data_IF_615763374899
#
_entry.id   IF_615763374899
#
_cell.length_a   1.000
_cell.length_b   1.000
_cell.length_c   1.000
_cell.angle_alpha   90.00
_cell.angle_beta   90.00
_cell.angle_gamma   90.00
#
_symmetry.space_group_name_H-M   'P 1'
#
loop_
_entity.id
_entity.type
_entity.pdbx_description
1 polymer ?
#
# COMPACT_ATOMS: atom_id res chain seq x y z
N UNK A 1 -10.09 31.15 10.74
CA UNK A 1 -11.30 30.78 10.47
C UNK A 1 -12.46 31.43 11.34
N UNK A 2 -11.95 32.14 12.27
CA UNK A 2 -12.78 33.37 12.95
C UNK A 2 -13.12 34.69 12.44
N UNK A 3 -12.06 34.97 11.68
CA UNK A 3 -11.94 36.25 10.88
C UNK A 3 -13.04 36.30 9.75
N UNK A 4 -13.30 37.55 9.58
CA UNK A 4 -14.46 38.74 8.38
C UNK A 4 -13.83 38.17 6.93
N UNK A 5 -14.15 37.77 6.51
CA UNK A 5 -13.53 37.16 4.93
C UNK A 5 -12.14 36.24 5.29
N UNK A 6 -12.20 34.86 5.85
CA UNK A 6 -11.61 34.31 5.79
C UNK A 6 -11.74 33.16 4.58
N UNK A 7 -11.06 33.07 3.32
CA UNK A 7 -11.45 31.80 2.25
C UNK A 7 -10.64 30.70 3.32
N UNK A 8 -11.60 29.56 2.30
CA UNK A 8 -11.72 28.36 2.43
C UNK A 8 -10.91 27.90 1.62
N UNK A 9 -11.14 28.14 0.17
CA UNK A 9 -10.61 27.90 -1.52
C UNK A 9 -9.27 28.90 -1.71
N UNK A 10 -8.64 28.73 -2.64
CA UNK A 10 -7.68 29.51 -3.25
C UNK A 10 -8.14 30.15 -4.08
N UNK A 11 -9.41 29.89 -4.77
CA UNK A 11 -10.50 30.94 -6.24
C UNK A 11 -10.87 31.91 -4.66
N UNK A 12 -11.24 31.72 -3.37
CA UNK A 12 -11.84 32.79 -2.85
C UNK A 12 -13.80 33.16 -2.97
N UNK A 13 -13.94 31.52 -3.53
CA UNK A 13 -15.33 31.06 -3.53
C UNK A 13 -15.97 31.10 -2.59
N UNK A 14 -15.60 30.28 -1.35
CA UNK A 14 -15.95 29.78 -0.26
C UNK A 14 -15.23 30.85 1.14
N UNK A 15 -16.00 32.15 1.46
CA UNK A 15 -15.67 32.46 2.50
C UNK A 15 -16.35 32.72 3.46
N UNK A 16 -16.15 32.97 4.73
CA UNK A 16 -16.74 33.32 5.80
C UNK A 16 -17.36 34.81 5.57
N UNK A 17 -18.51 34.81 5.59
CA UNK A 17 -19.52 35.97 5.45
C UNK A 17 -20.03 36.68 6.84
N UNK A 18 -19.18 37.97 6.54
CA UNK A 18 -20.39 38.87 7.68
C UNK A 18 -21.84 38.56 8.06
N UNK A 19 -22.26 38.94 8.84
CA UNK A 19 -24.02 39.08 8.99
C UNK A 19 -24.50 40.58 9.15
N UNK A 20 -25.45 40.57 8.89
CA UNK A 20 -26.18 41.85 8.78
C UNK A 20 -26.97 41.83 9.97
N UNK A 21 -27.05 42.87 10.99
CA UNK A 21 -27.43 42.99 12.06
C UNK A 21 -29.05 43.49 12.04
N UNK A 22 -29.54 44.20 10.85
CA UNK A 22 -30.56 44.05 10.75
C UNK A 22 -31.85 42.89 9.92
N UNK A 23 -30.97 41.81 9.20
CA UNK A 23 -31.67 40.66 8.72
C UNK A 23 -30.06 39.94 8.56
N UNK A 24 -30.00 39.13 9.40
CA UNK A 24 -29.50 38.14 9.98
C UNK A 24 -29.53 36.59 8.62
N UNK A 25 -30.39 36.50 9.26
CA UNK A 25 -31.03 35.05 8.09
C UNK A 25 -30.89 35.78 6.55
N UNK A 26 -31.68 36.36 5.90
CA UNK A 26 -31.84 36.46 4.42
C UNK A 26 -30.39 36.43 3.86
N UNK A 27 -29.17 37.35 4.98
CA UNK A 27 -27.85 37.42 4.24
C UNK A 27 -26.92 36.15 4.00
N UNK A 28 -27.24 35.25 5.11
CA UNK A 28 -26.80 34.07 4.86
C UNK A 28 -27.38 32.92 3.88
N UNK A 29 -28.63 33.22 3.39
CA UNK A 29 -29.60 32.59 2.05
C UNK A 29 -29.00 32.99 0.89
N UNK A 30 -29.04 34.16 0.64
CA UNK A 30 -28.26 34.96 -0.35
C UNK A 30 -26.82 34.43 -0.79
N UNK A 31 -26.03 34.16 0.07
CA UNK A 31 -24.79 33.75 0.34
C UNK A 31 -24.80 32.19 -0.15
N UNK A 32 -25.66 31.18 0.07
CA UNK A 32 -26.11 30.08 0.24
C UNK A 32 -26.37 29.70 -1.11
N UNK A 33 -27.01 30.75 -1.97
CA UNK A 33 -28.04 30.14 -2.98
C UNK A 33 -26.72 31.19 -3.95
N UNK A 34 -25.53 31.87 -3.86
CA UNK A 34 -24.96 32.45 -4.58
C UNK A 34 -23.66 31.19 -5.02
N UNK A 35 -23.75 29.99 -4.04
CA UNK A 35 -22.20 29.01 -3.82
C UNK A 35 -22.93 28.02 -5.48
N UNK A 36 -21.65 27.65 -5.80
CA UNK A 36 -21.93 26.20 -6.54
C UNK A 36 -22.72 25.16 -6.38
N UNK A 37 -23.53 24.56 -6.75
CA UNK A 37 -23.93 23.15 -6.19
C UNK A 37 -22.90 21.86 -6.25
N UNK A 38 -21.88 22.48 -6.87
CA UNK A 38 -21.11 21.35 -6.96
C UNK A 38 -19.37 21.73 -6.14
N UNK A 39 -19.29 21.66 -4.53
CA UNK A 39 -18.44 22.06 -4.23
C UNK A 39 -16.67 21.56 -5.15
N UNK A 40 -15.97 22.25 -5.28
CA UNK A 40 -14.63 21.88 -5.66
C UNK A 40 -13.57 20.89 -4.36
N UNK A 41 -12.91 19.79 -4.60
CA UNK A 41 -12.28 19.57 -3.57
C UNK A 41 -11.17 20.57 -3.28
N UNK A 42 -11.17 21.33 -3.60
CA UNK A 42 -9.89 22.29 -3.05
C UNK A 42 -10.46 22.62 -1.81
N UNK A 43 -11.76 23.20 -1.34
CA UNK A 43 -12.47 23.73 -0.47
C UNK A 43 -12.39 22.40 0.57
N UNK A 44 -12.25 21.10 0.55
CA UNK A 44 -11.98 20.25 1.64
C UNK A 44 -10.58 20.54 1.74
N UNK A 45 -9.25 21.12 1.26
CA UNK A 45 -8.35 20.85 1.23
C UNK A 45 -7.49 19.99 0.40
N UNK A 46 -8.35 19.51 -0.64
CA UNK A 46 -8.00 18.19 -1.39
C UNK A 46 -7.59 18.83 -2.64
N UNK A 47 -6.49 17.62 -3.22
CA UNK A 47 -5.87 18.21 -4.55
C UNK A 47 -7.30 17.84 -5.77
N UNK A 48 -7.26 18.81 -6.89
CA UNK A 48 -8.04 18.50 -7.88
C UNK A 48 -8.38 16.67 -8.44
N UNK A 49 -7.01 15.92 -8.18
CA UNK A 49 -7.06 14.64 -8.45
C UNK A 49 -7.83 13.81 -7.67
N UNK A 50 -8.33 13.90 -6.47
CA UNK A 50 -9.36 13.62 -5.66
C UNK A 50 -10.85 13.63 -6.19
N UNK A 51 -11.65 14.03 -7.16
CA UNK A 51 -12.35 14.06 -8.16
C UNK A 51 -12.08 13.19 -9.10
N UNK A 52 -10.91 13.11 -9.91
CA UNK A 52 -10.97 11.52 -10.54
C UNK A 52 -10.63 10.36 -9.57
N UNK A 53 -10.17 10.32 -8.68
CA UNK A 53 -10.10 9.57 -7.47
C UNK A 53 -11.55 8.28 -7.47
N UNK A 54 -12.44 9.76 -7.11
CA UNK A 54 -13.63 9.59 -6.72
C UNK A 54 -14.58 9.00 -7.90
N UNK A 55 -14.55 9.81 -9.27
CA UNK A 55 -15.21 9.37 -10.51
C UNK A 55 -14.74 7.87 -10.78
N UNK A 56 -13.41 7.94 -10.80
CA UNK A 56 -13.18 6.38 -10.97
C UNK A 56 -13.70 5.33 -10.27
N UNK A 57 -13.76 5.77 -8.85
CA UNK A 57 -14.33 4.46 -7.46
C UNK A 57 -15.72 4.13 -8.04
N UNK A 58 -16.64 5.53 -7.86
CA UNK A 58 -17.98 5.16 -8.90
C UNK A 58 -17.97 4.64 -10.14
N UNK A 59 -17.10 4.37 -10.96
CA UNK A 59 -17.27 3.77 -12.77
C UNK A 59 -17.34 2.34 -11.97
N UNK A 60 -16.16 2.11 -11.49
CA UNK A 60 -15.77 0.53 -11.24
C UNK A 60 -16.49 0.01 -10.07
N UNK A 61 -17.29 0.46 -9.21
CA UNK A 61 -18.25 0.35 -8.58
C UNK A 61 -19.79 -0.18 -9.24
N UNK A 62 -20.04 0.83 -10.73
CA UNK A 62 -21.23 0.92 -11.55
C UNK A 62 -20.96 -0.61 -12.54
N UNK A 63 -19.44 -0.64 -12.30
CA UNK A 63 -18.97 -1.50 -13.43
C UNK A 63 -19.50 -3.12 -12.78
N UNK A 64 -18.92 -3.34 -11.55
CA UNK A 64 -19.18 -4.19 -10.28
C UNK A 64 -20.44 -4.99 -10.01
N UNK A 65 -21.37 -3.52 -10.11
CA UNK A 65 -22.62 -4.29 -10.13
C UNK A 65 -23.60 -4.27 -11.17
N UNK A 66 -22.96 -3.92 -12.33
CA UNK A 66 -23.71 -4.12 -13.65
C UNK A 66 -22.73 -5.61 -14.01
N UNK A 67 -21.55 -6.26 -13.81
CA UNK A 67 -21.04 -7.40 -13.41
C UNK A 67 -21.82 -8.21 -12.70
N UNK A 68 -22.55 -7.99 -11.60
CA UNK A 68 -23.15 -9.03 -10.91
C UNK A 68 -24.65 -8.80 -11.27
N UNK A 69 -25.03 -8.06 -12.43
CA UNK A 69 -26.68 -8.20 -12.39
C UNK A 69 -26.91 -8.77 -14.23
N UNK A 70 -25.68 -9.16 -14.60
CA UNK A 70 -25.45 -10.16 -15.63
C UNK A 70 -26.13 -11.31 -15.82
N UNK A 71 -27.16 -11.62 -15.81
CA UNK A 71 -28.00 -12.95 -16.15
C UNK A 71 -27.48 -14.35 -16.93
N UNK A 72 -26.40 -14.74 -15.75
CA UNK A 72 -25.72 -15.79 -16.13
C UNK A 72 -26.35 -17.09 -16.27
N UNK A 73 -27.14 -16.94 -17.72
CA UNK A 73 -27.98 -18.02 -17.82
C UNK A 73 -27.18 -19.45 -18.10
N UNK A 74 -27.38 -20.37 -17.67
CA UNK A 74 -26.81 -21.71 -17.99
C UNK A 74 -27.22 -22.54 -18.97
N UNK A 75 -27.38 -21.79 -20.31
CA UNK A 75 -27.83 -22.09 -21.32
C UNK A 75 -26.36 -22.23 -22.56
N UNK A 76 -26.39 -23.67 -22.40
CA UNK A 76 -25.80 -24.15 -23.46
C UNK A 76 -24.84 -23.84 -24.51
N UNK A 77 -23.38 -23.11 -24.22
CA UNK A 77 -22.67 -22.71 -24.79
C UNK A 77 -20.76 -22.50 -24.13
N UNK A 78 -21.20 -24.22 -23.56
CA UNK A 78 -19.88 -23.73 -22.31
C UNK A 78 -18.43 -24.38 -22.70
N UNK A 79 -18.06 -23.98 -24.29
CA UNK A 79 -16.62 -24.21 -24.32
C UNK A 79 -16.01 -22.69 -23.82
N UNK A 80 -16.35 -21.64 -24.56
CA UNK A 80 -15.08 -20.26 -24.90
C UNK A 80 -15.35 -19.73 -23.13
N UNK A 81 -16.04 -19.96 -22.69
CA UNK A 81 -15.78 -19.50 -20.71
C UNK A 81 -15.02 -19.62 -19.79
N UNK A 82 -15.32 -21.10 -19.95
CA UNK A 82 -14.64 -22.34 -18.99
C UNK A 82 -12.78 -22.92 -19.86
N UNK A 83 -12.94 -22.36 -20.99
CA UNK A 83 -11.81 -22.71 -21.73
C UNK A 83 -11.00 -21.74 -21.20
N UNK A 84 -11.03 -20.68 -21.61
CA UNK A 84 -10.78 -19.22 -20.93
C UNK A 84 -10.77 -19.48 -19.51
N UNK A 85 -11.27 -19.49 -18.46
CA UNK A 85 -10.96 -20.06 -17.16
C UNK A 85 -9.94 -20.94 -17.15
N UNK A 86 -9.74 -22.15 -17.65
CA UNK A 86 -8.54 -23.15 -18.02
C UNK A 86 -7.49 -22.62 -18.47
N UNK A 87 -7.36 -21.80 -19.57
CA UNK A 87 -6.39 -20.95 -19.57
C UNK A 87 -5.48 -20.78 -18.88
N UNK A 88 -6.41 -19.56 -18.11
CA UNK A 88 -5.57 -18.71 -17.14
C UNK A 88 -5.01 -19.25 -16.34
N UNK A 89 -6.41 -20.46 -15.82
CA UNK A 89 -5.62 -21.02 -14.41
C UNK A 89 -4.57 -22.27 -14.98
N UNK A 90 -3.97 -22.52 -16.21
CA UNK A 90 -3.13 -23.29 -16.30
C UNK A 90 -2.31 -22.37 -16.78
N UNK A 91 -2.24 -21.08 -17.29
CA UNK A 91 -0.85 -20.28 -16.99
C UNK A 91 -0.48 -19.89 -15.64
N UNK A 92 -1.23 -19.18 -15.11
CA UNK A 92 -0.91 -19.26 -13.53
C UNK A 92 -0.34 -20.33 -12.88
N UNK A 93 -0.49 -21.36 -12.56
CA UNK A 93 -0.11 -22.81 -12.46
C UNK A 93 1.43 -22.93 -12.97
N UNK A 94 1.65 -22.83 -14.74
CA UNK A 94 2.95 -22.88 -14.88
C UNK A 94 3.46 -21.99 -14.44
N UNK A 95 3.30 -20.85 -14.22
CA UNK A 95 4.39 -19.46 -13.98
C UNK A 95 4.86 -19.48 -12.31
N UNK A 96 3.87 -20.29 -11.27
CA UNK A 96 3.84 -21.03 -10.15
C UNK A 96 4.91 -21.88 -10.18
N UNK A 97 4.44 -22.94 -10.62
CA UNK A 97 5.25 -24.16 -10.60
C UNK A 97 6.85 -23.90 -11.29
N UNK A 98 6.95 -23.09 -12.30
CA UNK A 98 8.45 -22.40 -12.72
C UNK A 98 9.09 -22.27 -11.27
N UNK A 99 8.46 -21.04 -10.68
CA UNK A 99 8.99 -20.50 -9.38
C UNK A 99 9.45 -21.92 -8.44
N UNK A 100 8.46 -22.60 -8.03
CA UNK A 100 8.28 -23.50 -6.99
C UNK A 100 7.81 -22.71 -5.66
N UNK A 101 8.27 -24.14 -4.88
CA UNK A 101 7.87 -23.55 -3.14
C UNK A 101 9.56 -23.53 -2.72
N UNK A 102 9.19 -22.46 -1.61
CA UNK A 102 10.81 -22.29 -0.82
C UNK A 102 11.25 -23.48 -0.19
N UNK A 103 12.38 -24.50 0.04
CA UNK A 103 12.88 -25.00 0.90
C UNK A 103 13.55 -24.13 1.90
N UNK A 104 12.10 -24.22 2.93
CA UNK A 104 12.44 -23.78 4.46
C UNK A 104 13.47 -24.36 5.38
N UNK A 105 13.71 -26.14 5.04
CA UNK A 105 14.82 -26.76 6.08
C UNK A 105 16.08 -25.65 5.08
N UNK A 106 16.37 -26.16 4.19
CA UNK A 106 17.36 -25.67 3.19
C UNK A 106 17.74 -24.09 3.56
N UNK A 107 16.43 -23.43 3.74
CA UNK A 107 17.10 -21.87 3.74
C UNK A 107 16.97 -21.77 5.23
N UNK A 108 16.51 -22.62 6.10
CA UNK A 108 17.13 -22.35 7.41
C UNK A 108 18.39 -22.79 7.96
N UNK A 109 19.17 -23.92 7.20
CA UNK A 109 20.40 -23.90 7.49
C UNK A 109 21.08 -22.87 6.77
N UNK A 110 21.05 -22.50 6.00
CA UNK A 110 21.61 -21.60 5.00
C UNK A 110 22.13 -19.81 5.93
N UNK A 111 20.52 -19.88 6.17
CA UNK A 111 19.96 -18.17 7.37
C UNK A 111 19.55 -18.95 9.01
N UNK A 112 20.44 -19.58 9.39
CA UNK A 112 20.36 -19.60 10.79
C UNK A 112 20.10 -18.61 11.59
N UNK A 113 19.31 -18.64 12.74
CA UNK A 113 19.04 -18.11 13.75
C UNK A 113 19.77 -17.74 14.44
N UNK A 114 20.83 -16.54 14.11
CA UNK A 114 21.89 -16.01 14.73
C UNK A 114 21.43 -14.41 15.52
N UNK A 115 22.20 -14.29 17.06
CA UNK A 115 21.64 -13.25 17.42
C UNK A 115 22.48 -11.74 16.73
N UNK A 116 23.36 -12.13 15.76
CA UNK A 116 24.04 -10.47 15.31
C UNK A 116 22.76 -10.38 14.38
N UNK A 117 22.50 -11.39 13.22
CA UNK A 117 21.24 -11.43 12.06
C UNK A 117 20.02 -11.39 12.48
N UNK A 118 18.96 -10.66 12.71
CA UNK A 118 17.26 -10.84 12.89
C UNK A 118 17.30 -11.07 11.70
N UNK A 119 17.98 -10.32 10.41
CA UNK A 119 16.42 -10.49 9.30
C UNK A 119 16.77 -11.98 8.80
N UNK A 120 17.72 -12.93 9.16
CA UNK A 120 17.69 -14.53 9.18
C UNK A 120 16.24 -15.18 9.55
N UNK A 121 15.67 -14.46 10.52
CA UNK A 121 14.51 -15.04 10.85
C UNK A 121 13.39 -14.69 10.38
N UNK A 122 13.20 -13.05 9.67
CA UNK A 122 11.99 -12.54 9.04
C UNK A 122 12.19 -13.42 7.72
N UNK A 123 13.06 -13.46 6.94
CA UNK A 123 13.48 -14.20 5.67
C UNK A 123 12.80 -15.62 5.80
N UNK A 124 13.10 -16.71 6.54
CA UNK A 124 12.33 -17.63 6.72
C UNK A 124 10.87 -17.85 7.31
N UNK A 125 10.58 -16.93 8.24
CA UNK A 125 9.28 -16.76 8.32
C UNK A 125 8.46 -16.04 7.44
N UNK A 126 8.76 -15.23 6.23
CA UNK A 126 8.19 -14.75 4.97
C UNK A 126 8.10 -16.27 4.05
N UNK A 127 9.12 -16.93 4.00
CA UNK A 127 9.24 -17.56 2.99
C UNK A 127 7.65 -18.78 3.57
N UNK A 128 7.90 -19.22 4.50
CA UNK A 128 6.37 -19.66 5.42
C UNK A 128 5.70 -19.57 4.90
N UNK A 129 5.42 -17.65 4.92
CA UNK A 129 3.80 -17.54 4.65
C UNK A 129 3.91 -17.76 2.81
N UNK A 130 4.59 -16.88 2.34
CA UNK A 130 4.46 -17.75 0.65
C UNK A 130 4.19 -18.89 0.15
N UNK A 131 4.84 -19.96 1.26
CA UNK A 131 4.78 -20.96 1.00
C UNK A 131 3.22 -21.87 1.53
N UNK A 132 2.67 -20.92 2.26
CA UNK A 132 1.11 -21.46 2.56
C UNK A 132 0.31 -21.41 1.41
N UNK A 133 0.52 -20.04 1.13
CA UNK A 133 -0.20 -19.46 -0.38
C UNK A 133 -0.11 -20.25 -1.35
N UNK A 134 1.55 -20.23 -1.55
CA UNK A 134 2.09 -21.09 -3.31
C UNK A 134 1.74 -22.29 -3.05
N UNK A 135 1.61 -23.52 -1.94
CA UNK A 135 0.90 -24.75 -1.56
C UNK A 135 -1.07 -24.72 -2.04
N UNK A 136 -1.27 -23.65 -1.61
CA UNK A 136 -3.11 -23.83 -1.90
C UNK A 136 -3.07 -23.22 -3.09
N UNK A 137 -2.27 -22.71 -4.25
CA UNK A 137 -2.46 -22.23 -5.16
C UNK A 137 -2.16 -23.58 -6.78
N UNK A 138 -0.66 -24.36 -5.98
CA UNK A 138 -0.55 -25.52 -6.63
C UNK A 138 -1.62 -26.15 -6.08
N UNK A 139 -2.69 -26.69 -5.36
CA UNK A 139 -3.28 -27.50 -4.98
C UNK A 139 -4.40 -27.09 -5.79
N UNK A 140 -5.03 -26.17 -5.65
CA UNK A 140 -6.89 -25.99 -6.66
C UNK A 140 -6.59 -25.18 -7.83
N UNK A 141 -5.35 -24.99 -8.70
CA UNK A 141 -5.32 -24.73 -9.62
C UNK A 141 -5.63 -25.93 -10.79
N UNK A 142 -4.34 -27.25 -10.23
CA UNK A 142 -5.32 -28.25 -11.36
C UNK A 142 -6.21 -29.21 -11.21
N UNK A 143 -6.41 -29.08 -9.98
CA UNK A 143 -7.91 -29.33 -9.27
C UNK A 143 -9.15 -28.40 -10.15
N UNK A 144 -9.60 -27.44 -10.34
CA UNK A 144 -10.19 -26.40 -10.89
C UNK A 144 -9.74 -27.11 -12.64
N UNK A 145 -8.59 -26.95 -13.56
CA UNK A 145 -8.62 -27.88 -14.55
C UNK A 145 -9.05 -29.36 -14.77
N UNK A 146 -9.17 -29.85 -14.06
CA UNK A 146 -9.78 -31.40 -14.12
C UNK A 146 -11.46 -31.06 -13.88
N UNK A 147 -11.81 -30.20 -12.97
CA UNK A 147 -13.22 -30.38 -12.98
C UNK A 147 -13.79 -29.19 -14.19
N UNK A 148 -13.10 -28.40 -14.49
CA UNK A 148 -13.82 -27.98 -15.99
C UNK A 148 -13.78 -28.69 -16.95
N UNK A 149 -12.78 -29.76 -17.20
CA UNK A 149 -12.71 -31.11 -18.07
C UNK A 149 -13.50 -32.54 -18.09
N UNK A 150 -14.26 -32.09 -16.51
CA UNK A 150 -15.36 -33.23 -15.87
C UNK A 150 -14.44 -34.66 -15.89
N UNK A 151 -13.61 -34.49 -15.32
CA UNK A 151 -12.62 -35.34 -14.54
C UNK A 151 -12.61 -35.71 -13.22
N UNK A 152 -12.95 -34.89 -11.94
CA UNK A 152 -13.46 -34.02 -11.47
C UNK A 152 -14.68 -33.60 -11.15
N UNK A 153 -15.12 -34.26 -10.23
CA UNK A 153 -16.95 -33.36 -9.28
C UNK A 153 -15.94 -31.94 -8.96
N UNK A 154 -17.35 -30.86 -9.76
CA UNK A 154 -17.14 -29.01 -9.41
C UNK A 154 -17.71 -29.12 -8.42
N UNK A 155 -16.61 -28.83 -6.69
CA UNK A 155 -17.12 -28.32 -5.64
C UNK A 155 -17.55 -26.95 -5.63
N UNK A 156 -18.60 -26.59 -4.40
CA UNK A 156 -19.20 -24.96 -4.44
C UNK A 156 -17.80 -24.10 -4.51
N UNK A 157 -16.27 -24.79 -4.18
CA UNK A 157 -15.43 -24.02 -3.59
C UNK A 157 -14.24 -24.00 -4.60
N UNK A 158 -14.37 -24.94 -6.08
CA UNK A 158 -14.06 -24.47 -7.38
C UNK A 158 -15.15 -24.11 -8.24
N UNK A 159 -16.48 -23.85 -8.13
CA UNK A 159 -17.02 -23.21 -8.92
C UNK A 159 -16.97 -22.19 -8.50
N UNK A 160 -17.00 -21.19 -7.19
CA UNK A 160 -16.79 -20.12 -6.46
C UNK A 160 -15.10 -19.25 -7.15
N UNK A 161 -14.19 -20.43 -7.23
CA UNK A 161 -12.94 -20.25 -7.97
C UNK A 161 -12.94 -19.88 -9.11
N UNK A 162 -13.87 -20.83 -10.13
CA UNK A 162 -14.30 -20.36 -11.56
C UNK A 162 -14.56 -19.08 -11.72
N UNK A 163 -15.65 -18.97 -11.04
CA UNK A 163 -16.50 -17.72 -11.50
C UNK A 163 -15.72 -16.13 -10.90
N UNK A 164 -15.03 -16.03 -10.09
CA UNK A 164 -13.72 -15.21 -9.61
C UNK A 164 -12.83 -14.65 -10.85
N UNK A 165 -11.70 -16.04 -11.45
CA UNK A 165 -10.86 -15.85 -12.30
C UNK A 165 -11.86 -15.65 -13.27
N UNK A 166 -12.90 -16.11 -14.06
CA UNK A 166 -13.66 -15.66 -15.44
C UNK A 166 -14.04 -14.12 -15.15
N UNK A 167 -14.20 -13.26 -13.91
CA UNK A 167 -13.89 -11.67 -13.92
C UNK A 167 -13.06 -11.21 -13.21
N UNK A 168 -11.61 -11.85 -13.61
CA UNK A 168 -10.76 -10.95 -13.24
C UNK A 168 -10.35 -10.88 -11.93
N UNK A 169 -11.13 -11.48 -11.07
CA UNK A 169 -10.86 -11.31 -9.37
C UNK A 169 -10.19 -12.52 -8.98
N UNK A 170 -9.37 -12.26 -7.36
CA UNK A 170 -8.76 -12.86 -6.78
C UNK A 170 -9.87 -13.83 -6.10
N UNK A 171 -9.59 -15.33 -6.20
CA UNK A 171 -10.38 -16.58 -5.36
C UNK A 171 -10.33 -16.07 -3.75
N UNK A 172 -11.66 -16.12 -2.73
CA UNK A 172 -11.05 -15.69 -1.24
C UNK A 172 -10.62 -17.08 -0.64
N UNK A 173 -10.64 -18.09 -1.53
CA UNK A 173 -9.70 -19.03 -0.61
C UNK A 173 -7.89 -18.73 -0.66
N UNK A 174 -7.76 -17.70 -1.73
CA UNK A 174 -6.05 -17.54 -2.06
C UNK A 174 -6.22 -16.20 -0.70
N UNK A 175 -7.42 -15.17 -1.27
CA UNK A 175 -6.95 -13.88 -0.74
C UNK A 175 -7.05 -13.91 1.05
N UNK A 176 -7.27 -14.58 1.88
CA UNK A 176 -7.41 -15.50 3.26
C UNK A 176 -6.20 -16.15 3.74
N UNK A 177 -5.48 -16.38 2.38
CA UNK A 177 -4.16 -17.05 2.80
C UNK A 177 -2.98 -16.21 2.16
N UNK A 178 -2.95 -14.47 1.84
CA UNK A 178 -2.88 -14.20 1.04
C UNK A 178 -2.03 -12.86 1.67
N UNK A 179 -1.03 -11.93 1.34
CA UNK A 179 -1.21 -10.29 1.68
C UNK A 179 -2.22 -9.39 1.38
N UNK A 180 -2.59 -8.46 2.12
CA UNK A 180 -3.50 -7.58 1.35
C UNK A 180 -3.52 -7.10 0.73
N UNK A 181 -4.58 -7.02 -1.00
CA UNK A 181 -3.87 -6.16 -1.91
C UNK A 181 -6.05 -6.13 -2.64
N UNK A 182 -5.37 -5.10 -3.70
CA UNK A 182 -6.80 -4.84 -3.84
C UNK A 182 -6.48 -4.61 -5.84
N UNK A 183 -5.39 -5.48 -6.21
CA UNK A 183 -5.28 -5.36 -7.88
C UNK A 183 -6.26 -6.88 -8.53
N UNK A 184 -6.75 -6.59 -9.81
CA UNK A 184 -7.46 -7.41 -10.39
C UNK A 184 -6.45 -8.60 -10.43
N UNK A 185 -6.98 -9.93 -10.41
CA UNK A 185 -5.96 -11.55 -10.72
C UNK A 185 -5.16 -11.15 -11.84
N UNK A 186 -5.07 -10.52 -12.40
CA UNK A 186 -3.65 -10.90 -13.67
C UNK A 186 -2.31 -9.66 -13.10
N UNK A 187 -2.61 -8.93 -12.72
CA UNK A 187 -1.98 -7.52 -11.89
C UNK A 187 -1.47 -8.53 -10.84
N UNK A 188 -2.24 -9.31 -9.96
CA UNK A 188 -2.05 -9.07 -8.61
C UNK A 188 -0.61 -10.96 -8.62
N UNK A 189 -1.75 -11.88 -9.86
CA UNK A 189 -0.26 -12.07 -9.94
C UNK A 189 0.93 -12.27 -10.13
N UNK A 190 1.06 -10.90 -11.26
CA UNK A 190 2.35 -10.69 -11.74
C UNK A 190 3.27 -10.04 -10.25
N UNK A 191 2.59 -9.67 -9.73
CA UNK A 191 3.18 -8.79 -8.19
C UNK A 191 3.33 -10.02 -7.42
N UNK A 192 2.82 -10.75 -6.81
CA UNK A 192 3.13 -12.09 -6.37
C UNK A 192 4.17 -12.99 -7.17
N UNK A 193 4.62 -13.17 -8.62
CA UNK A 193 6.00 -13.58 -8.96
C UNK A 193 7.06 -12.72 -8.70
N UNK A 194 6.93 -11.43 -8.77
CA UNK A 194 7.51 -10.17 -8.31
C UNK A 194 8.24 -10.34 -6.84
N UNK A 195 7.43 -10.92 -6.10
CA UNK A 195 7.57 -11.00 -4.72
C UNK A 195 8.03 -12.32 -4.22
N UNK A 196 7.91 -13.48 -5.33
CA UNK A 196 8.67 -14.63 -5.21
C UNK A 196 10.11 -14.67 -5.65
N UNK A 197 9.91 -13.82 -6.26
CA UNK A 197 11.08 -13.71 -7.13
C UNK A 197 12.64 -12.70 -6.28
N UNK A 198 12.13 -11.41 -5.72
CA UNK A 198 12.61 -10.80 -4.32
C UNK A 198 13.08 -11.86 -3.38
N UNK A 199 12.36 -12.25 -2.58
CA UNK A 199 12.42 -12.87 -1.59
C UNK A 199 13.44 -14.65 -2.62
N UNK A 200 13.31 -14.72 -3.64
CA UNK A 200 14.17 -16.04 -4.17
C UNK A 200 15.49 -15.51 -4.48
N UNK A 201 16.23 -14.05 -4.74
CA UNK A 201 17.14 -13.52 -4.71
C UNK A 201 17.93 -13.24 -3.29
N UNK A 202 16.72 -12.80 -2.78
CA UNK A 202 17.82 -12.93 -1.22
C UNK A 202 18.19 -14.07 -0.70
N UNK A 203 17.29 -15.16 -1.24
CA UNK A 203 18.28 -16.55 -0.69
C UNK A 203 19.01 -17.06 -1.32
N UNK A 204 19.07 -16.76 -2.69
CA UNK A 204 20.26 -17.34 -3.53
C UNK A 204 21.38 -16.53 -3.32
N UNK A 205 21.42 -14.75 -3.79
CA UNK A 205 22.91 -13.83 -3.84
C UNK A 205 22.77 -13.56 -2.14
N UNK A 206 22.35 -13.68 -1.33
CA UNK A 206 22.41 -13.10 0.11
C UNK A 206 21.43 -11.59 0.21
N UNK A 207 21.59 -10.85 1.50
CA UNK A 207 20.89 -9.84 1.94
C UNK A 207 20.72 -9.02 0.82
N UNK A 208 19.79 -8.52 0.78
CA UNK A 208 19.76 -7.26 -0.73
C UNK A 208 20.23 -5.59 -0.02
N UNK A 209 21.00 -4.72 -0.76
CA UNK A 209 21.25 -3.97 -0.62
C UNK A 209 20.38 -2.57 -0.02
N UNK A 210 19.08 -3.46 -1.16
CA UNK A 210 17.85 -2.00 -1.05
C UNK A 210 16.36 -3.04 -0.99
N UNK A 211 15.70 -2.81 0.03
CA UNK A 211 14.85 -3.99 0.72
C UNK A 211 13.83 -3.36 -0.48
N UNK A 212 12.70 -4.27 -1.19
CA UNK A 212 11.52 -3.73 -1.50
C UNK A 212 10.34 -3.97 -0.40
N UNK A 213 10.23 -3.09 0.30
CA UNK A 213 9.14 -2.96 1.83
C UNK A 213 7.95 -3.83 1.33
N UNK A 214 7.37 -3.01 0.37
CA UNK A 214 6.21 -3.81 -0.28
C UNK A 214 5.93 -5.10 -0.99
N UNK A 215 7.33 -5.57 -0.99
CA UNK A 215 7.56 -7.23 -0.86
C UNK A 215 7.09 -8.06 -0.42
N UNK A 216 7.00 -7.67 1.46
CA UNK A 216 6.73 -8.61 2.46
C UNK A 216 5.67 -8.76 2.61
N UNK A 217 5.48 -10.07 2.80
CA UNK A 217 4.30 -10.08 3.35
C UNK A 217 3.95 -9.55 4.93
N UNK A 218 5.08 -9.70 5.57
CA UNK A 218 4.65 -8.70 7.15
C UNK A 218 5.74 -7.75 7.09
N UNK A 219 5.34 -6.34 6.63
CA UNK A 219 6.77 -5.66 7.06
C UNK A 219 7.02 -5.31 8.09
N UNK A 220 6.22 -5.42 9.29
CA UNK A 220 6.08 -4.71 10.21
C UNK A 220 7.11 -5.69 11.31
N UNK A 221 7.28 -6.99 10.59
CA UNK A 221 8.76 -8.00 11.10
C UNK A 221 10.15 -7.45 10.82
N UNK A 222 10.11 -6.98 9.37
CA UNK A 222 11.48 -6.90 9.14
C UNK A 222 11.42 -5.33 9.36
N UNK A 223 11.29 -4.42 10.06
CA UNK A 223 10.91 -2.96 10.68
C UNK A 223 11.77 -3.02 12.26
N UNK A 224 10.83 -4.36 12.95
CA UNK A 224 11.50 -4.68 14.02
C UNK A 224 12.89 -5.02 13.77
N UNK A 225 12.94 -6.38 12.80
CA UNK A 225 14.31 -6.77 12.81
C UNK A 225 15.75 -6.19 12.47
N UNK A 226 15.50 -4.81 11.68
CA UNK A 226 16.40 -3.82 11.28
C UNK A 226 16.29 -2.79 12.80
N UNK A 227 15.61 -2.56 13.58
CA UNK A 227 15.90 -2.12 14.86
C UNK A 227 16.67 -3.55 15.91
N UNK A 228 16.22 -4.58 16.00
CA UNK A 228 16.97 -5.10 16.76
C UNK A 228 18.67 -5.26 15.82
N UNK A 229 18.72 -5.44 14.61
CA UNK A 229 20.04 -5.77 14.34
C UNK A 229 21.39 -4.81 15.16
N UNK A 230 20.46 -3.49 14.81
CA UNK A 230 21.12 -2.23 14.83
C UNK A 230 21.44 -2.47 17.04
N UNK A 231 20.19 -2.33 17.38
CA UNK A 231 20.36 -2.85 19.21
C UNK A 231 21.17 -3.56 19.64
N UNK A 232 21.18 -4.82 18.95
CA UNK A 232 22.30 -5.73 18.94
C UNK A 232 23.26 -5.30 18.65
N UNK A 233 23.76 -4.69 17.58
CA UNK A 233 25.41 -4.48 17.82
C UNK A 233 26.00 -3.48 18.31
N UNK A 234 24.97 -2.55 18.72
CA UNK A 234 25.28 -1.56 19.82
C UNK A 234 25.19 -2.12 21.18
N UNK A 235 24.54 -3.29 21.86
CA UNK A 235 24.13 -3.53 22.92
C UNK A 235 22.95 -2.08 23.80
N UNK A 236 22.06 -1.88 23.23
CA UNK A 236 20.97 -0.90 23.54
C UNK A 236 19.94 -2.04 23.47
N UNK A 237 18.49 -1.48 24.53
CA UNK A 237 17.22 -1.94 24.71
C UNK A 237 16.61 -1.86 23.12
N UNK A 238 16.25 -2.49 22.73
CA UNK A 238 15.31 -2.18 21.57
C UNK A 238 14.48 -1.15 21.78
N UNK A 239 13.56 -0.76 22.78
CA UNK A 239 12.28 -0.04 23.15
C UNK A 239 13.58 1.65 23.11
N UNK A 240 14.22 1.54 22.96
CA UNK A 240 15.37 3.06 22.62
C UNK A 240 15.65 3.56 21.23
N UNK A 241 15.10 2.17 20.42
CA UNK A 241 15.54 2.18 19.16
C UNK A 241 14.46 3.25 18.31
N UNK A 242 14.46 3.96 17.09
CA UNK A 242 13.93 4.62 16.04
C UNK A 242 14.55 4.94 15.04
N UNK A 243 13.56 5.00 14.00
CA UNK A 243 14.68 5.34 13.05
C UNK A 243 14.20 6.80 12.54
N UNK A 244 15.34 7.47 12.19
CA UNK A 244 15.40 8.50 11.27
C UNK A 244 14.86 8.13 9.47
N UNK A 245 14.65 9.22 9.09
CA UNK A 245 14.00 8.86 7.58
C UNK A 245 14.75 9.82 7.12
N UNK A 246 15.53 9.26 5.76
CA UNK A 246 16.75 10.15 5.02
C UNK A 246 16.08 9.52 3.54
N UNK A 247 15.36 11.00 2.64
CA UNK A 247 15.67 10.31 1.77
C UNK A 247 16.29 10.51 0.62
N UNK A 248 16.82 9.74 -0.07
CA UNK A 248 17.91 9.36 -0.89
C UNK A 248 17.82 9.91 -2.35
N UNK A 249 18.74 10.56 -2.41
CA UNK A 249 18.58 11.42 -3.95
C UNK A 249 19.55 10.48 -5.06
N UNK A 250 18.69 9.45 -5.47
CA UNK A 250 19.31 8.43 -6.33
C UNK A 250 18.01 7.94 -7.76
N UNK A 251 19.03 8.50 -9.10
CA UNK A 251 18.01 8.12 -9.88
C UNK A 251 17.38 6.68 -10.26
N UNK A 252 18.03 5.72 -9.97
CA UNK A 252 17.50 4.32 -9.45
C UNK A 252 17.97 3.77 -7.93
N UNK A 253 17.03 2.96 -7.58
CA UNK A 253 17.98 2.22 -7.01
C UNK A 253 18.63 1.01 -6.71
N UNK A 254 18.47 0.62 -8.23
CA UNK A 254 19.67 -0.27 -8.84
C UNK A 254 20.86 0.41 -8.55
N UNK A 255 21.29 1.55 -8.93
CA UNK A 255 22.56 2.16 -8.50
C UNK A 255 23.28 2.11 -7.03
N UNK A 256 22.30 1.69 -6.30
CA UNK A 256 23.05 1.70 -5.15
C UNK A 256 23.61 -0.06 -4.51
N UNK A 257 25.07 -0.07 -5.15
CA UNK A 257 26.52 -1.16 -4.55
C UNK A 257 26.24 -1.40 -3.40
N UNK A 258 26.48 -0.53 -2.45
CA UNK A 258 26.64 -0.83 -0.96
C UNK A 258 25.14 -0.67 -0.20
N UNK A 259 25.12 -1.55 1.16
CA UNK A 259 24.68 -1.46 2.70
C UNK A 259 24.85 -0.23 3.39
N UNK A 260 23.81 0.32 3.83
CA UNK A 260 24.26 1.27 4.92
C UNK A 260 24.89 0.69 5.95
N UNK A 261 25.76 1.98 6.43
CA UNK A 261 26.59 1.12 7.60
C UNK A 261 25.77 0.88 8.85
N UNK A 262 24.52 1.34 8.92
CA UNK A 262 23.95 1.37 10.18
C UNK A 262 22.15 1.25 9.97
N UNK A 263 21.36 0.62 9.91
CA UNK A 263 19.71 0.24 9.24
C UNK A 263 19.40 -0.14 7.75
N UNK A 264 18.76 0.24 6.80
CA UNK A 264 18.43 -0.58 5.86
C UNK A 264 17.83 0.70 4.85
N UNK A 265 18.55 0.66 3.41
CA UNK A 265 17.33 1.51 2.30
C UNK A 265 16.03 0.51 1.89
N UNK A 266 14.85 1.30 1.87
CA UNK A 266 13.92 0.36 1.58
C UNK A 266 13.29 1.19 -0.09
N UNK A 267 12.67 0.46 -0.49
CA UNK A 267 12.01 0.92 -1.77
C UNK A 267 10.15 0.42 -2.07
N UNK A 268 9.67 1.27 -3.01
CA UNK A 268 8.32 0.82 -3.07
C UNK A 268 7.27 1.13 -2.88
N UNK A 269 7.26 2.43 -2.20
CA UNK A 269 6.08 3.15 -1.58
C UNK A 269 5.92 4.18 -2.75
N UNK A 270 4.15 4.30 -2.66
CA UNK A 270 3.45 5.19 -3.52
C UNK A 270 2.76 5.79 -2.18
N UNK A 271 3.02 7.37 -3.00
CA UNK A 271 2.48 8.87 -2.33
C UNK A 271 1.00 8.87 -3.32
N UNK A 272 0.01 9.53 -2.26
CA UNK A 272 -1.43 9.90 -2.84
C UNK A 272 -1.46 11.03 -2.04
N UNK A 273 -1.97 12.21 -3.09
CA UNK A 273 -2.37 13.48 -2.25
C UNK A 273 -1.30 14.33 -2.10
N UNK A 274 0.08 14.29 -2.64
CA UNK A 274 1.14 14.60 -2.82
C UNK A 274 2.37 14.31 -4.02
N UNK A 275 3.41 14.77 -4.34
CA UNK A 275 4.75 14.16 -4.81
C UNK A 275 5.77 14.31 -4.16
N UNK A 276 6.40 13.35 -3.96
CA UNK A 276 7.86 13.86 -3.61
C UNK A 276 8.90 14.22 -5.04
N UNK A 277 9.22 15.84 -4.38
CA UNK A 277 9.59 16.71 -5.17
C UNK A 277 11.57 16.85 -5.02
N UNK A 278 12.37 16.22 -6.15
CA UNK A 278 13.47 15.71 -5.74
C UNK A 278 14.36 17.06 -6.03
N UNK A 279 14.11 17.57 -6.53
CA UNK A 279 15.10 19.06 -6.67
C UNK A 279 14.66 20.18 -5.47
N UNK A 280 13.95 20.09 -4.81
CA UNK A 280 13.02 20.86 -3.24
C UNK A 280 13.52 20.17 -2.57
N UNK A 281 13.76 18.77 -2.42
CA UNK A 281 13.81 18.00 -1.24
C UNK A 281 12.62 18.03 -0.59
N UNK A 282 11.58 18.15 -0.85
CA UNK A 282 10.29 18.22 -0.27
C UNK A 282 8.77 17.91 -1.13
N UNK A 283 8.04 17.26 0.12
CA UNK A 283 6.64 16.85 -0.13
C UNK A 283 6.22 18.42 -1.39
N UNK A 284 5.76 17.88 -2.22
CA UNK A 284 5.21 19.26 -3.38
C UNK A 284 3.33 18.59 -3.59
N UNK A 285 2.50 19.83 -3.80
CA UNK A 285 1.27 19.12 -4.59
C UNK A 285 1.71 17.80 -5.83
N UNK A 286 0.15 17.12 -5.50
CA UNK A 286 -0.15 16.34 -7.18
C UNK A 286 0.22 16.91 -8.05
N UNK A 287 0.71 16.35 -9.32
CA UNK A 287 0.48 16.70 -10.72
C UNK A 287 -0.89 16.67 -11.09
N UNK A 288 -1.57 17.50 -11.82
CA UNK A 288 -2.63 17.03 -12.35
C UNK A 288 -2.99 15.74 -13.32
N UNK A 289 -4.26 14.86 -12.93
CA UNK A 289 -3.83 13.23 -13.57
C UNK A 289 -2.85 12.13 -12.81
N UNK A 290 -1.86 12.83 -12.20
CA UNK A 290 -1.25 11.99 -11.80
C UNK A 290 -1.86 11.72 -9.78
N UNK A 291 -2.43 10.52 -10.22
CA UNK A 291 -3.26 10.34 -8.54
C UNK A 291 -1.92 9.52 -7.86
N UNK A 292 -1.03 9.16 -8.18
CA UNK A 292 -0.08 8.49 -6.86
C UNK A 292 1.60 8.66 -7.75
N UNK A 293 2.27 8.50 -6.79
CA UNK A 293 3.84 8.97 -7.00
C UNK A 293 4.61 7.96 -6.30
N UNK A 294 5.69 7.27 -7.31
CA UNK A 294 6.75 6.45 -6.35
C UNK A 294 7.15 7.76 -5.17
N UNK A 295 7.54 6.94 -4.33
CA UNK A 295 8.61 7.58 -3.23
C UNK A 295 10.00 7.04 -3.47
N UNK A 296 10.97 8.58 -3.18
CA UNK A 296 12.38 8.01 -3.64
C UNK A 296 12.62 6.83 -2.14
N UNK A 297 14.21 6.18 -2.75
CA UNK A 297 14.95 5.15 -1.77
C UNK A 297 14.70 5.82 -0.37
N UNK A 298 14.50 5.11 0.71
CA UNK A 298 13.99 5.92 1.64
C UNK A 298 15.57 4.50 2.66
N UNK A 299 16.32 5.77 3.37
CA UNK A 299 17.22 5.11 4.48
C UNK A 299 16.34 5.39 5.68
N UNK A 300 16.03 4.47 6.53
CA UNK A 300 15.46 3.83 7.98
C UNK A 300 16.59 3.62 8.87
N UNK A 301 17.30 4.85 8.79
CA UNK A 301 18.90 5.14 9.79
C UNK A 301 18.21 5.00 11.64
N UNK A 302 18.88 3.41 12.01
CA UNK A 302 17.83 3.69 13.47
C UNK A 302 19.10 4.42 14.34
N UNK A 303 18.22 5.08 15.52
CA UNK A 303 19.49 5.78 16.22
C UNK A 303 18.80 5.82 17.99
N UNK A 304 19.36 5.73 18.68
CA UNK A 304 19.20 5.53 20.45
C UNK A 304 18.80 6.81 20.90
N UNK A 305 17.99 6.65 21.30
CA UNK A 305 16.91 8.10 21.93
C UNK A 305 16.69 9.00 21.23
N UNK A 306 16.35 8.90 20.13
CA UNK A 306 16.51 9.63 18.39
C UNK A 306 15.54 11.01 19.08
N UNK A 307 15.55 12.02 18.89
CA UNK A 307 15.19 13.18 19.11
C UNK A 307 14.30 13.55 17.84
N UNK A 308 12.96 14.04 18.36
CA UNK A 308 11.57 13.98 16.72
C UNK A 308 12.04 15.53 16.35
N UNK A 309 11.81 16.00 14.79
CA UNK A 309 12.37 16.46 14.02
C UNK A 309 11.37 17.97 15.04
N UNK A 310 12.19 19.13 15.05
CA UNK A 310 11.28 20.54 15.26
C UNK A 310 10.37 21.33 14.52
N UNK A 311 10.90 20.90 13.39
CA UNK A 311 10.44 21.70 11.73
C UNK A 311 10.64 20.83 10.70
N UNK A 312 9.69 21.43 9.47
CA UNK A 312 9.86 20.80 8.39
C UNK A 312 9.72 19.30 8.10
N UNK A 313 8.69 19.03 8.80
CA UNK A 313 8.34 17.79 8.43
C UNK A 313 6.84 17.26 8.50
N UNK A 314 6.62 16.51 7.68
CA UNK A 314 5.28 16.28 7.06
C UNK A 314 5.02 14.81 8.11
N UNK A 315 4.11 14.05 9.17
CA UNK A 315 4.00 13.05 9.62
C UNK A 315 3.28 12.14 8.64
N UNK A 316 4.07 11.45 7.83
CA UNK A 316 3.13 10.59 6.80
C UNK A 316 2.52 9.09 6.99
N UNK A 317 1.67 8.76 7.01
CA UNK A 317 1.17 7.53 7.57
C UNK A 317 1.37 6.70 6.23
N UNK A 318 2.00 5.37 6.60
CA UNK A 318 2.23 4.30 5.61
C UNK A 318 1.24 3.05 5.77
N UNK A 319 0.18 2.42 4.92
CA UNK A 319 -0.41 1.76 4.35
C UNK A 319 -0.12 0.16 3.65
N UNK A 320 -0.89 -0.42 3.72
CA UNK A 320 -0.35 -1.75 2.91
C UNK A 320 -1.40 -1.70 1.92
N UNK A 321 -2.41 -0.89 2.03
CA UNK A 321 -3.59 -0.93 0.68
C UNK A 321 -4.41 0.02 0.98
N UNK A 322 -4.67 0.89 -0.35
CA UNK A 322 -5.61 2.15 -0.47
C UNK A 322 -6.85 2.35 0.71
N UNK A 323 -7.46 1.46 1.23
CA UNK A 323 -8.76 1.30 1.58
C UNK A 323 -8.92 1.98 3.19
N UNK A 324 -7.31 2.26 3.47
CA UNK A 324 -6.77 2.33 5.06
C UNK A 324 -7.71 1.91 5.91
N UNK A 325 -7.89 0.83 6.15
CA UNK A 325 -9.26 0.13 6.66
C UNK A 325 -8.71 -1.15 6.96
N UNK A 326 -8.61 -1.96 8.28
CA UNK A 326 -8.12 -2.98 8.63
C UNK A 326 -9.20 -3.03 9.88
N UNK A 327 -8.43 -4.81 10.69
CA UNK A 327 -9.25 -4.98 11.87
C UNK A 327 -8.35 -4.19 13.18
N UNK A 328 -8.57 -4.83 14.26
CA UNK A 328 -7.45 -3.67 15.06
C UNK A 328 -6.33 -5.19 14.91
N UNK A 329 -5.48 -4.77 15.53
CA UNK A 329 -4.00 -5.71 15.99
C UNK A 329 -4.18 -5.65 17.57
N UNK A 330 -3.89 -6.40 18.01
CA UNK A 330 -3.08 -6.49 19.45
C UNK A 330 -2.70 -5.26 19.79
N UNK A 331 -1.89 -4.62 19.08
CA UNK A 331 -1.08 -2.96 19.59
C UNK A 331 -2.00 -1.73 19.29
N UNK A 332 -3.34 -1.99 19.12
CA UNK A 332 -4.60 -0.84 19.15
C UNK A 332 -4.34 -0.08 17.37
N UNK A 333 -3.54 -0.50 16.79
CA UNK A 333 -3.43 -0.25 15.34
C UNK A 333 -4.03 -1.33 13.97
N UNK A 334 -4.30 -0.42 13.28
CA UNK A 334 -5.40 -1.19 11.96
C UNK A 334 -4.33 -2.36 11.42
N UNK A 335 -4.56 -3.29 11.19
CA UNK A 335 -3.77 -4.84 10.50
C UNK A 335 -3.59 -4.20 9.52
N UNK A 336 -4.03 -2.50 8.01
CA UNK A 336 -3.27 -2.34 7.30
C UNK A 336 -2.12 -1.19 7.54
N UNK A 337 -2.46 -0.24 8.60
CA UNK A 337 -1.29 0.53 9.30
C UNK A 337 0.29 -0.41 9.57
N UNK A 338 1.25 0.58 8.58
CA UNK A 338 2.34 -0.23 9.06
C UNK A 338 3.49 0.74 10.38
N UNK A 339 3.50 1.73 9.22
CA UNK A 339 4.62 2.75 10.19
C UNK A 339 4.27 4.43 10.23
N UNK A 340 4.28 5.36 10.53
CA UNK A 340 4.99 7.20 10.26
C UNK A 340 6.20 6.89 9.97
N UNK A 341 6.38 7.71 8.54
CA UNK A 341 7.53 8.24 8.40
C UNK A 341 7.72 9.53 8.30
N UNK A 342 8.58 10.41 8.23
CA UNK A 342 8.91 11.62 8.36
C UNK A 342 9.31 12.47 7.22
N UNK A 343 8.10 12.98 6.72
CA UNK A 343 9.00 13.30 5.15
C UNK A 343 8.86 14.73 5.09
N UNK A 344 10.30 15.37 4.82
CA UNK A 344 10.72 16.61 4.27
C UNK A 344 9.55 17.43 3.78
N UNK A 345 9.41 18.75 3.67
CA UNK A 345 7.89 19.27 3.31
C UNK A 345 8.43 21.31 4.06
N UNK A 346 8.42 21.93 2.89
CA UNK A 346 8.88 23.19 3.19
C UNK A 346 7.20 24.24 3.20
N UNK A 347 6.50 23.24 3.84
CA UNK A 347 4.88 24.03 4.30
C UNK A 347 4.97 24.17 5.55
N UNK A 348 3.76 24.94 5.69
CA UNK A 348 3.64 25.86 7.65
C UNK A 348 3.32 24.83 8.30
N UNK A 349 4.52 24.70 9.61
CA UNK A 349 4.63 23.55 10.59
C UNK A 349 3.27 23.95 11.56
N UNK A 350 3.02 23.35 12.21
CA UNK A 350 1.80 23.09 13.19
C UNK A 350 2.42 21.87 14.11
N UNK A 351 2.07 22.13 15.60
CA UNK A 351 2.06 20.86 16.48
C UNK A 351 0.58 20.01 16.48
N UNK A 352 1.03 18.77 16.23
CA UNK A 352 -0.45 18.16 16.36
C UNK A 352 -0.43 17.83 17.94
N UNK A 353 -1.82 16.93 18.07
CA UNK A 353 -2.22 16.75 18.98
C UNK A 353 -1.37 15.89 20.36
N UNK A 354 -0.80 14.92 19.73
CA UNK A 354 0.49 13.97 20.45
C UNK A 354 1.60 15.27 21.02
N UNK A 355 1.48 16.37 20.72
CA UNK A 355 2.58 17.47 20.74
C UNK A 355 3.95 17.30 19.77
N UNK A 356 3.91 16.85 18.51
CA UNK A 356 4.97 16.55 17.40
C UNK A 356 4.26 17.33 16.71
N UNK A 357 5.57 17.63 15.70
CA UNK A 357 5.66 18.48 14.68
C UNK A 357 4.88 17.62 13.63
N UNK A 358 4.11 18.41 12.94
CA UNK A 358 3.74 18.21 11.72
C UNK A 358 2.72 19.43 10.43
N UNK A 359 2.47 18.87 9.50
CA UNK A 359 1.89 20.13 8.81
C UNK A 359 0.59 19.82 8.34
N UNK A 360 -0.34 20.72 8.61
CA UNK A 360 -1.91 21.24 8.22
C UNK A 360 -2.17 20.66 7.03
N UNK A 361 -1.39 21.92 5.92
CA UNK A 361 -1.90 21.28 4.56
C UNK A 361 -2.18 19.73 4.23
N UNK A 362 -1.09 18.86 4.52
CA UNK A 362 -0.91 17.53 4.16
C UNK A 362 -1.79 16.63 4.89
N UNK A 363 -2.25 17.24 6.23
CA UNK A 363 -3.26 16.43 7.32
C UNK A 363 -4.68 16.52 6.25
N UNK A 364 -5.00 17.89 5.77
CA UNK A 364 -6.47 18.24 5.49
C UNK A 364 -5.94 16.96 3.83
N UNK A 365 -5.36 17.71 3.13
CA UNK A 365 -5.10 16.91 1.75
C UNK A 365 -5.01 15.24 1.63
N UNK A 366 -4.72 14.84 3.13
CA UNK A 366 -5.12 13.24 3.20
C UNK A 366 -4.01 12.64 2.89
N UNK A 367 -2.52 12.98 2.91
CA UNK A 367 -1.47 12.67 2.30
C UNK A 367 -1.28 11.23 2.89
N UNK A 368 -0.84 9.96 2.33
CA UNK A 368 -0.55 8.67 2.72
C UNK A 368 0.44 8.16 1.58
N UNK A 369 1.31 7.59 2.30
CA UNK A 369 2.18 5.90 1.32
C UNK A 369 1.64 4.83 1.57
N UNK A 370 1.34 3.95 0.37
CA UNK A 370 0.76 2.72 0.47
C UNK A 370 2.01 1.62 -0.39
N UNK A 371 2.06 0.52 0.12
CA UNK A 371 2.91 -0.43 -0.74
C UNK A 371 1.92 -0.92 -1.64
N UNK A 372 0.67 -1.16 -1.81
CA UNK A 372 0.07 -1.80 -2.72
C UNK A 372 -1.02 -0.57 -3.41
N UNK A 373 -1.17 -0.50 -4.68
CA UNK A 373 -2.02 0.15 -5.91
C UNK A 373 -2.95 -0.35 -6.05
N UNK A 374 -4.31 0.19 -6.28
CA UNK A 374 -5.34 -0.71 -6.76
C UNK A 374 -5.43 -0.92 -8.34
N UNK A 375 -4.08 -0.62 -9.29
CA UNK A 375 -4.18 -1.17 -10.65
C UNK A 375 -2.52 -1.05 -10.40
#
# INVERSE_FOLDING_TARGET
IINDNYKFDPEGVYFSVGFDESDPQSSYIEYIDSLPLSAGPQVFGLHENANIACTLTETFSMFDTILSLEARDTSGGGGSQEDAVGNVSADIHKKLAEKGAFDIEAIGMQYPVIYEESMNTVLVQECIRYNRLIQEMLRTLPELNKALKGLVVMSTELEDMSKTIAVNQVPTSWEDKAYPSMKPLASWVDDLIERLEFIGQWVENGIPNVFWVSGFYFPQAFLTGAQQNFARKNTFPIDTVNFNFHMLDVDDWEDIDEKPEDGVYIRGLFLEGARWDAEAHSLNDSIPKQLYTPMPVIHLHPAQFREDPKSGVYRCPVYKVLSRRGTLSTTGHSTNFIMWIEVPSNSGDIVNNIGKVDQEKWIKAGVAAFCSLKF
#
